data_IF_799397921367
#
_entry.id   IF_799397921367
#
_cell.length_a   1.000
_cell.length_b   1.000
_cell.length_c   1.000
_cell.angle_alpha   90.00
_cell.angle_beta   90.00
_cell.angle_gamma   90.00
#
_symmetry.space_group_name_H-M   'P 1'
#
loop_
_entity.id
_entity.type
_entity.pdbx_description
1 polymer ?
#
# COMPACT_ATOMS: atom_id res chain seq x y z
N UNK A 1 -2.44 -54.39 -49.49
CA UNK A 1 -1.90 -53.65 -48.63
C UNK A 1 -1.03 -52.00 -49.39
N UNK A 2 -2.23 -50.96 -49.32
CA UNK A 2 -2.17 -49.73 -50.30
C UNK A 2 -1.22 -49.01 -48.87
N UNK A 3 0.16 -48.68 -48.74
CA UNK A 3 0.81 -47.89 -48.08
C UNK A 3 0.13 -46.65 -48.15
N UNK A 4 -0.22 -46.20 -46.73
CA UNK A 4 -0.24 -45.23 -46.65
C UNK A 4 0.72 -44.25 -46.85
N UNK A 5 0.35 -43.44 -47.37
CA UNK A 5 1.49 -41.88 -47.94
C UNK A 5 1.56 -40.99 -46.99
N UNK A 6 2.98 -41.30 -46.30
CA UNK A 6 3.29 -40.59 -45.17
C UNK A 6 4.02 -39.18 -45.77
N UNK A 7 3.50 -38.37 -46.62
CA UNK A 7 3.70 -37.32 -46.79
C UNK A 7 3.00 -36.12 -46.21
N UNK A 8 3.99 -35.33 -45.10
CA UNK A 8 3.35 -34.14 -44.22
C UNK A 8 3.16 -33.15 -44.98
N UNK A 9 1.24 -32.81 -45.10
CA UNK A 9 0.74 -31.46 -45.37
C UNK A 9 2.02 -30.56 -45.55
N UNK A 10 2.07 -29.67 -46.54
CA UNK A 10 2.81 -28.59 -46.41
C UNK A 10 1.85 -27.18 -46.33
N UNK A 11 1.07 -27.66 -45.44
CA UNK A 11 0.28 -26.42 -44.94
C UNK A 11 0.24 -25.90 -43.77
N UNK A 12 0.01 -24.90 -43.05
CA UNK A 12 0.54 -24.32 -41.70
C UNK A 12 -1.12 -24.46 -41.19
N UNK A 13 -2.32 -25.13 -41.40
CA UNK A 13 -3.29 -25.41 -40.66
C UNK A 13 -2.80 -25.81 -39.73
N UNK A 14 -3.06 -26.25 -38.62
CA UNK A 14 -3.15 -26.53 -37.15
C UNK A 14 -1.26 -25.64 -36.29
N UNK A 15 -1.06 -24.55 -37.18
CA UNK A 15 0.10 -24.31 -36.68
C UNK A 15 -0.59 -22.22 -36.40
N UNK A 16 -1.51 -22.21 -36.01
CA UNK A 16 -1.84 -20.84 -35.62
C UNK A 16 -2.39 -21.19 -34.30
N UNK A 17 -1.91 -20.22 -32.97
CA UNK A 17 -2.64 -20.11 -31.59
C UNK A 17 -3.66 -19.12 -32.17
N UNK A 18 -4.10 -18.27 -31.03
CA UNK A 18 -4.60 -17.26 -30.82
C UNK A 18 -4.33 -16.18 -31.28
N UNK A 19 -2.71 -15.86 -31.32
CA UNK A 19 -2.17 -14.65 -31.85
C UNK A 19 -1.93 -14.09 -33.25
N UNK A 20 -2.55 -15.81 -34.12
CA UNK A 20 -2.66 -15.71 -35.43
C UNK A 20 -2.00 -15.92 -36.58
N UNK A 21 -0.25 -15.80 -35.86
CA UNK A 21 0.79 -15.96 -36.27
C UNK A 21 1.20 -17.29 -36.23
N UNK A 22 2.07 -17.69 -37.28
CA UNK A 22 1.89 -19.11 -37.48
C UNK A 22 3.26 -19.67 -36.73
N UNK A 23 3.14 -20.46 -35.40
CA UNK A 23 4.03 -20.71 -34.57
C UNK A 23 4.43 -19.40 -33.68
N UNK A 24 3.68 -18.64 -33.41
CA UNK A 24 3.80 -17.35 -32.36
C UNK A 24 5.23 -16.65 -33.32
N UNK A 25 5.61 -16.85 -34.32
CA UNK A 25 6.91 -16.55 -35.24
C UNK A 25 8.38 -16.45 -34.89
N UNK A 26 7.85 -18.19 -33.56
CA UNK A 26 9.51 -18.66 -33.07
C UNK A 26 9.59 -20.02 -32.96
N UNK A 27 9.11 -20.42 -34.62
CA UNK A 27 9.51 -21.99 -34.50
C UNK A 27 8.71 -22.42 -36.50
N UNK A 28 9.15 -23.07 -36.67
CA UNK A 28 8.67 -23.94 -38.31
C UNK A 28 7.07 -24.79 -37.95
N UNK A 29 6.50 -24.33 -38.93
CA UNK A 29 5.32 -25.63 -38.80
C UNK A 29 6.12 -26.68 -39.43
N UNK A 30 5.14 -27.80 -39.07
CA UNK A 30 5.62 -28.95 -40.05
C UNK A 30 4.15 -29.84 -39.19
N UNK A 31 3.66 -30.49 -40.23
CA UNK A 31 2.73 -31.81 -40.38
C UNK A 31 1.37 -31.13 -38.87
N UNK A 32 1.07 -29.77 -38.86
CA UNK A 32 0.18 -29.23 -38.35
C UNK A 32 0.25 -29.24 -36.72
N UNK A 33 2.13 -29.34 -36.22
CA UNK A 33 2.45 -29.01 -35.21
C UNK A 33 4.04 -28.30 -35.62
N UNK A 34 4.10 -27.05 -34.39
CA UNK A 34 5.39 -25.95 -34.37
C UNK A 34 6.73 -27.06 -33.68
N UNK A 35 7.18 -26.28 -34.30
CA UNK A 35 8.98 -26.74 -33.82
C UNK A 35 9.69 -25.35 -33.44
N UNK A 36 9.44 -25.70 -32.12
CA UNK A 36 9.99 -23.98 -31.83
C UNK A 36 11.58 -23.78 -31.56
N UNK A 37 12.14 -22.49 -31.94
CA UNK A 37 13.28 -22.54 -32.06
C UNK A 37 13.50 -21.06 -30.79
N UNK A 38 15.02 -21.46 -30.77
CA UNK A 38 15.66 -20.29 -29.31
C UNK A 38 15.08 -21.35 -27.83
N UNK A 39 14.63 -20.46 -27.44
CA UNK A 39 14.37 -20.76 -25.93
C UNK A 39 12.47 -20.87 -25.96
N UNK A 40 11.96 -20.59 -26.91
CA UNK A 40 10.48 -20.80 -27.12
C UNK A 40 9.69 -21.88 -26.92
N UNK A 41 8.71 -22.27 -26.44
CA UNK A 41 8.06 -23.72 -26.16
C UNK A 41 6.78 -23.72 -26.29
N UNK A 42 5.72 -24.15 -26.32
CA UNK A 42 4.35 -24.65 -25.89
C UNK A 42 4.09 -25.27 -27.65
N UNK A 43 2.88 -25.60 -27.75
CA UNK A 43 1.93 -26.12 -28.98
C UNK A 43 2.53 -25.03 -30.25
N UNK A 44 2.29 -23.90 -30.01
CA UNK A 44 2.70 -22.78 -31.09
C UNK A 44 3.72 -21.77 -30.56
N UNK A 45 5.15 -22.22 -29.80
CA UNK A 45 6.20 -21.52 -29.55
C UNK A 45 6.05 -20.26 -28.86
N UNK A 46 3.99 -19.59 -28.05
CA UNK A 46 3.73 -19.06 -27.58
C UNK A 46 4.77 -18.37 -26.08
N UNK A 47 5.33 -19.26 -25.71
CA UNK A 47 6.40 -19.15 -24.43
C UNK A 47 7.46 -18.92 -24.12
N UNK A 48 8.14 -17.91 -23.31
CA UNK A 48 9.50 -17.92 -23.27
C UNK A 48 9.80 -17.32 -21.77
N UNK A 49 10.81 -18.09 -21.18
CA UNK A 49 10.89 -18.16 -19.57
C UNK A 49 11.86 -16.83 -18.98
N UNK A 50 11.40 -15.89 -20.69
CA UNK A 50 12.64 -14.84 -20.54
C UNK A 50 11.84 -13.19 -20.30
N UNK A 51 10.48 -13.60 -20.89
CA UNK A 51 9.51 -12.42 -21.00
C UNK A 51 8.40 -12.11 -19.81
N UNK A 52 8.93 -12.39 -18.09
CA UNK A 52 8.48 -12.31 -16.93
C UNK A 52 8.53 -10.55 -16.47
N UNK A 53 7.90 -9.91 -15.90
CA UNK A 53 8.27 -9.13 -14.70
C UNK A 53 9.29 -8.78 -13.99
N UNK A 54 9.83 -7.65 -14.15
CA UNK A 54 11.30 -7.55 -13.29
C UNK A 54 10.76 -7.02 -12.09
N UNK A 55 11.48 -6.95 -10.99
CA UNK A 55 11.67 -7.13 -9.72
C UNK A 55 12.87 -6.52 -9.33
N UNK A 56 13.25 -5.62 -8.59
CA UNK A 56 14.81 -5.23 -8.18
C UNK A 56 16.12 -5.47 -9.36
N UNK A 57 15.37 -5.23 -10.36
CA UNK A 57 16.52 -5.81 -11.11
C UNK A 57 16.40 -7.01 -11.25
N UNK A 58 15.92 -7.94 -10.88
CA UNK A 58 15.93 -9.14 -11.17
C UNK A 58 14.24 -9.85 -11.90
N UNK A 59 14.53 -10.98 -13.11
CA UNK A 59 13.09 -11.31 -13.14
C UNK A 59 12.39 -12.14 -11.95
N UNK A 60 11.31 -12.17 -11.72
CA UNK A 60 9.86 -12.70 -10.33
C UNK A 60 11.28 -12.21 -8.84
N UNK A 61 11.85 -11.53 -9.73
CA UNK A 61 12.43 -10.84 -7.94
C UNK A 61 13.70 -11.95 -7.72
N UNK A 62 13.97 -12.50 -8.91
CA UNK A 62 15.44 -13.67 -8.40
C UNK A 62 15.07 -14.65 -8.27
N UNK A 63 15.70 -15.50 -8.18
CA UNK A 63 15.80 -17.47 -8.05
C UNK A 63 14.79 -17.28 -6.77
N UNK A 64 15.58 -16.81 -5.72
CA UNK A 64 14.89 -17.36 -4.51
C UNK A 64 13.87 -16.61 -4.42
N UNK A 65 12.83 -15.83 -5.29
CA UNK A 65 11.44 -15.34 -4.92
C UNK A 65 10.37 -16.13 -5.75
N UNK A 66 10.97 -16.49 -7.01
CA UNK A 66 10.82 -17.19 -8.29
C UNK A 66 10.91 -18.19 -9.28
N UNK A 67 10.07 -18.55 -10.47
CA UNK A 67 11.25 -18.92 -11.32
C UNK A 67 10.09 -18.72 -12.40
N UNK A 68 10.19 -18.14 -13.60
CA UNK A 68 9.66 -17.69 -14.73
C UNK A 68 9.19 -18.58 -16.00
N UNK A 69 7.41 -18.74 -15.75
CA UNK A 69 7.07 -19.34 -16.96
C UNK A 69 6.25 -18.61 -17.91
N UNK A 70 6.21 -19.00 -18.54
CA UNK A 70 5.92 -18.73 -20.06
C UNK A 70 5.53 -17.16 -20.42
N UNK A 71 6.10 -16.41 -19.40
CA UNK A 71 5.81 -14.71 -19.56
C UNK A 71 5.16 -14.65 -17.45
N UNK A 72 4.73 -15.29 -17.08
CA UNK A 72 4.22 -15.58 -15.00
C UNK A 72 5.62 -16.17 -14.92
N UNK A 73 5.26 -15.54 -13.52
CA UNK A 73 5.99 -15.60 -12.18
C UNK A 73 5.58 -16.68 -11.45
N UNK A 74 5.89 -17.70 -11.56
CA UNK A 74 5.87 -18.51 -9.84
C UNK A 74 6.47 -18.86 -9.28
N UNK A 75 5.67 -17.52 -8.12
CA UNK A 75 6.39 -17.46 -6.83
C UNK A 75 6.21 -18.72 -5.65
N UNK A 76 7.34 -18.41 -5.08
CA UNK A 76 8.20 -19.47 -4.25
C UNK A 76 7.46 -18.88 -2.88
N UNK A 77 7.52 -20.32 -1.95
CA UNK A 77 7.02 -20.30 -0.67
C UNK A 77 7.76 -19.12 -0.03
N UNK A 78 6.69 -18.51 0.34
CA UNK A 78 7.10 -16.97 1.13
C UNK A 78 6.85 -15.62 0.43
N UNK A 79 6.37 -15.63 -1.04
CA UNK A 79 6.60 -14.65 -1.76
C UNK A 79 5.01 -14.59 -2.45
N UNK A 80 4.38 -13.07 -3.32
CA UNK A 80 3.26 -13.13 -4.02
C UNK A 80 3.26 -12.18 -4.72
N UNK A 81 2.07 -12.15 -5.24
CA UNK A 81 2.58 -10.59 -6.31
C UNK A 81 3.30 -11.18 -7.73
N UNK A 82 2.65 -9.96 -8.87
CA UNK A 82 3.17 -10.58 -10.22
C UNK A 82 4.73 -10.96 -10.66
N UNK A 83 5.47 -9.89 -9.92
CA UNK A 83 7.41 -10.25 -9.87
C UNK A 83 7.61 -10.93 -8.64
N UNK A 84 6.75 -11.71 -7.67
CA UNK A 84 7.07 -12.10 -6.41
C UNK A 84 7.72 -11.17 -5.40
N UNK A 85 7.10 -10.11 -6.05
CA UNK A 85 7.83 -8.68 -4.67
C UNK A 85 7.93 -8.63 -3.68
N UNK A 86 6.54 -9.64 -3.41
CA UNK A 86 5.97 -8.80 -1.88
C UNK A 86 6.05 -10.31 -1.16
N UNK A 87 6.75 -9.96 0.00
CA UNK A 87 7.27 -11.48 1.03
C UNK A 87 5.89 -11.65 1.81
N UNK A 88 5.61 -12.82 2.48
CA UNK A 88 3.96 -13.01 2.64
C UNK A 88 4.48 -13.21 4.67
N UNK A 89 5.41 -12.89 5.04
CA UNK A 89 6.48 -12.99 6.48
C UNK A 89 5.53 -11.27 6.75
N UNK A 90 5.34 -11.39 8.22
CA UNK A 90 5.26 -10.31 8.46
C UNK A 90 6.02 -9.57 9.87
N UNK A 91 6.54 -10.68 10.20
CA UNK A 91 7.87 -9.98 10.91
C UNK A 91 8.31 -8.56 11.24
N UNK A 92 8.52 -8.18 9.77
CA UNK A 92 9.49 -6.72 9.76
C UNK A 92 7.83 -5.60 10.03
N UNK A 93 6.55 -6.01 9.97
CA UNK A 93 5.88 -5.81 10.79
C UNK A 93 5.56 -5.24 11.80
N UNK A 94 6.52 -6.02 12.76
CA UNK A 94 6.57 -6.03 14.28
C UNK A 94 7.53 -5.27 15.10
N UNK A 95 6.75 -4.42 15.76
CA UNK A 95 7.77 -3.33 16.45
C UNK A 95 8.76 -4.44 17.80
N UNK A 96 10.18 -3.84 17.46
CA UNK A 96 10.97 -4.73 18.23
C UNK A 96 10.67 -3.88 19.59
N UNK A 97 10.69 -4.90 20.32
CA UNK A 97 10.40 -4.46 22.12
C UNK A 97 9.29 -4.42 22.55
N UNK A 98 8.07 -3.98 21.78
CA UNK A 98 6.69 -4.20 22.59
C UNK A 98 6.26 -5.27 23.89
N UNK A 99 7.54 -6.25 24.38
CA UNK A 99 7.20 -6.90 25.19
C UNK A 99 6.77 -6.35 26.47
N UNK A 100 7.25 -5.25 26.81
CA UNK A 100 7.24 -4.48 28.19
C UNK A 100 6.46 -3.13 28.14
N UNK A 101 4.97 -3.41 28.04
CA UNK A 101 3.79 -2.49 28.19
C UNK A 101 2.67 -3.18 28.77
N UNK A 102 2.87 -4.92 29.96
CA UNK A 102 2.00 -5.48 30.69
C UNK A 102 2.71 -4.97 31.83
N UNK A 103 2.38 -3.52 32.10
CA UNK A 103 1.96 -3.46 33.92
C UNK A 103 0.83 -2.94 34.12
N UNK A 104 -0.59 -3.83 33.89
CA UNK A 104 -1.28 -4.02 35.64
C UNK A 104 -2.75 -4.43 35.22
N UNK A 105 -3.18 -5.05 33.77
CA UNK A 105 -4.23 -6.01 33.63
C UNK A 105 -3.78 -7.52 34.08
N UNK A 106 -4.06 -8.23 34.72
CA UNK A 106 -3.20 -9.55 34.79
C UNK A 106 -4.43 -11.07 34.48
N UNK A 107 -5.30 -10.35 33.61
CA UNK A 107 -6.42 -11.39 32.94
C UNK A 107 -6.23 -11.42 31.37
N UNK A 108 -5.61 -10.97 30.84
CA UNK A 108 -5.65 -11.63 28.99
C UNK A 108 -4.24 -12.09 28.26
N UNK A 109 -3.75 -13.39 28.96
CA UNK A 109 -3.02 -14.11 28.53
C UNK A 109 -3.38 -14.67 27.21
N UNK A 110 -2.90 -13.78 25.57
CA UNK A 110 -2.99 -14.69 24.48
C UNK A 110 -2.28 -13.76 23.58
N UNK A 111 -1.83 -12.69 23.53
CA UNK A 111 -1.85 -11.55 22.39
C UNK A 111 -0.43 -12.06 22.19
N UNK A 112 -0.20 -12.49 21.05
CA UNK A 112 0.91 -12.71 20.29
C UNK A 112 1.58 -11.34 19.79
N UNK A 113 2.51 -11.46 19.15
CA UNK A 113 3.61 -10.15 18.94
C UNK A 113 2.34 -9.23 17.88
N UNK A 114 2.02 -7.88 18.41
CA UNK A 114 0.72 -6.67 17.33
C UNK A 114 1.98 -6.19 16.29
N UNK A 115 1.21 -7.25 14.86
CA UNK A 115 1.58 -7.01 13.53
C UNK A 115 0.89 -5.36 13.70
N UNK A 116 1.59 -4.04 13.01
CA UNK A 116 1.21 -2.93 12.93
C UNK A 116 0.36 -2.38 13.96
N UNK A 117 1.07 -2.38 15.10
CA UNK A 117 0.64 -2.29 16.61
C UNK A 117 -1.47 -2.58 16.88
N UNK A 118 -1.43 -3.23 16.15
CA UNK A 118 -3.57 -3.54 15.69
C UNK A 118 -3.62 -2.80 15.26
N UNK A 119 -3.30 -1.86 14.71
CA UNK A 119 -3.68 -0.33 13.96
C UNK A 119 -3.59 -0.15 12.92
N UNK A 120 -3.83 -0.83 11.95
CA UNK A 120 -3.12 -1.02 10.53
C UNK A 120 -2.88 -2.75 9.91
N UNK A 121 -2.84 -2.63 8.41
CA UNK A 121 -2.55 -4.01 7.71
C UNK A 121 -1.21 -4.04 6.81
N UNK A 122 -0.58 -5.49 7.48
CA UNK A 122 0.79 -5.50 6.69
C UNK A 122 0.74 -5.82 5.27
N UNK A 123 1.54 -4.81 4.82
CA UNK A 123 1.35 -4.82 3.09
C UNK A 123 2.76 -4.92 2.77
N UNK A 124 3.17 -6.21 2.08
CA UNK A 124 4.38 -6.70 1.54
C UNK A 124 5.92 -6.02 2.33
N UNK A 125 5.31 -6.77 3.81
CA UNK A 125 6.43 -5.88 4.69
C UNK A 125 6.47 -4.91 5.38
N UNK A 126 5.61 -3.84 5.39
CA UNK A 126 5.06 -2.69 5.68
C UNK A 126 3.67 -2.19 6.32
N UNK A 127 3.40 -1.71 7.40
CA UNK A 127 2.51 -0.87 7.87
C UNK A 127 1.98 -0.05 7.18
N UNK A 128 0.28 -0.38 6.44
CA UNK A 128 -0.38 0.63 6.17
C UNK A 128 -1.56 0.60 7.18
N UNK A 129 -1.15 1.92 8.38
CA UNK A 129 -2.02 2.39 9.20
C UNK A 129 -3.37 2.66 8.95
N UNK A 130 -4.28 2.20 10.06
CA UNK A 130 -5.83 2.93 9.88
C UNK A 130 -5.77 4.35 9.98
N UNK A 131 -6.78 5.41 9.50
CA UNK A 131 -7.06 6.15 9.75
C UNK A 131 -7.22 6.79 11.16
N UNK A 132 -6.10 7.69 11.49
CA UNK A 132 -6.06 8.09 13.07
C UNK A 132 -4.47 7.66 13.56
N UNK A 133 -4.18 7.08 12.82
CA UNK A 133 -2.50 6.13 13.41
C UNK A 133 -1.33 6.57 12.40
N UNK A 134 -0.14 6.78 12.75
CA UNK A 134 1.09 6.52 12.17
C UNK A 134 2.34 5.97 12.52
N UNK A 135 3.66 6.47 12.18
CA UNK A 135 4.71 5.24 12.59
C UNK A 135 4.69 4.18 11.98
N UNK A 136 6.30 3.64 12.20
CA UNK A 136 6.85 2.32 10.69
C UNK A 136 5.81 1.02 11.42
N UNK A 137 4.95 0.92 12.45
CA UNK A 137 4.42 -0.19 12.89
C UNK A 137 3.07 0.43 13.65
N UNK A 138 2.50 1.60 13.08
CA UNK A 138 0.93 2.48 13.80
C UNK A 138 1.29 2.45 15.24
N UNK A 139 2.45 2.12 15.51
CA UNK A 139 2.19 2.86 16.98
C UNK A 139 1.88 4.08 17.73
N UNK A 140 2.09 5.30 16.61
CA UNK A 140 2.04 6.53 16.99
C UNK A 140 0.30 7.13 16.49
N UNK A 141 -0.59 7.84 16.77
CA UNK A 141 -1.72 8.75 16.66
C UNK A 141 -1.40 9.50 16.00
N UNK A 142 -2.24 10.22 14.72
CA UNK A 142 -2.28 11.61 14.00
C UNK A 142 -3.06 12.67 15.05
N UNK A 143 -3.94 11.62 15.46
CA UNK A 143 -4.39 12.63 16.54
C UNK A 143 -3.29 12.85 18.05
N UNK A 144 -2.36 13.65 17.77
CA UNK A 144 -1.20 14.11 19.15
C UNK A 144 -2.65 13.87 20.37
N UNK A 145 -2.21 12.69 20.64
CA UNK A 145 -3.27 12.71 22.83
C UNK A 145 -2.26 14.09 23.18
N UNK A 146 -2.51 15.05 23.26
CA UNK A 146 -2.93 16.30 24.30
C UNK A 146 -2.79 17.22 24.10
N UNK A 147 -2.02 18.55 23.88
CA UNK A 147 -2.77 19.92 23.51
C UNK A 147 -3.50 19.75 21.88
N UNK A 148 -3.64 19.08 21.79
CA UNK A 148 -4.28 19.11 19.90
C UNK A 148 -5.71 18.96 20.26
N UNK A 149 -6.31 17.91 21.02
CA UNK A 149 -7.40 17.65 21.74
C UNK A 149 -8.06 18.71 22.27
N UNK A 150 -6.99 18.93 23.83
CA UNK A 150 -7.66 20.31 24.27
C UNK A 150 -7.67 21.31 23.63
N UNK A 151 -6.81 21.68 22.41
CA UNK A 151 -7.36 23.18 22.51
C UNK A 151 -8.33 23.01 20.82
N UNK A 152 -8.85 21.62 20.30
CA UNK A 152 -9.96 21.62 19.45
C UNK A 152 -11.23 22.57 19.67
N UNK A 153 -11.58 22.03 21.24
CA UNK A 153 -13.13 22.85 21.30
C UNK A 153 -13.22 24.58 20.83
N UNK A 154 -11.49 24.78 21.88
CA UNK A 154 -11.58 26.35 21.74
C UNK A 154 -11.24 27.04 20.18
N UNK A 155 -10.59 26.16 18.90
CA UNK A 155 -10.60 26.62 17.51
C UNK A 155 -11.42 26.53 16.85
N UNK A 156 -12.46 25.80 17.22
CA UNK A 156 -13.91 25.22 16.53
C UNK A 156 -14.67 26.61 17.13
N UNK A 157 -14.55 26.96 18.34
CA UNK A 157 -15.51 28.10 18.87
C UNK A 157 -14.85 29.27 18.09
N UNK A 158 -13.61 29.75 18.16
CA UNK A 158 -13.03 31.11 17.60
C UNK A 158 -12.98 31.41 16.60
N UNK A 159 -13.10 30.41 15.60
CA UNK A 159 -13.36 29.92 14.16
C UNK A 159 -14.51 30.82 13.19
N UNK A 160 -15.60 29.78 14.22
CA UNK A 160 -16.71 29.72 13.81
C UNK A 160 -17.86 30.00 14.16
N UNK A 161 -17.75 30.66 15.78
CA UNK A 161 -18.92 31.05 16.62
C UNK A 161 -19.69 30.12 16.68
N UNK A 162 -19.44 28.87 16.87
CA UNK A 162 -20.60 28.23 17.85
C UNK A 162 -20.80 28.64 19.29
N UNK A 163 -22.05 27.94 19.57
CA UNK A 163 -22.36 28.12 21.29
C UNK A 163 -22.09 27.15 21.55
N UNK A 164 -21.43 26.62 22.05
CA UNK A 164 -20.37 25.50 22.72
C UNK A 164 -20.33 26.51 24.08
N UNK A 165 -20.51 25.72 24.98
CA UNK A 165 -20.54 25.94 26.31
C UNK A 165 -19.21 26.37 26.87
N UNK A 166 -18.27 25.76 26.40
CA UNK A 166 -16.63 26.13 26.69
C UNK A 166 -16.02 27.40 26.19
N UNK A 167 -16.45 28.23 25.41
CA UNK A 167 -16.04 29.16 24.34
C UNK A 167 -15.53 30.07 25.39
N UNK A 168 -15.82 30.17 26.53
CA UNK A 168 -15.50 31.27 27.31
C UNK A 168 -14.52 31.16 28.52
N UNK A 169 -13.60 30.16 28.35
CA UNK A 169 -13.00 29.21 29.14
C UNK A 169 -11.65 28.93 28.13
N UNK A 170 -11.34 29.78 26.71
CA UNK A 170 -10.37 29.54 26.08
C UNK A 170 -9.27 30.77 26.09
N UNK A 171 -8.12 30.03 26.62
CA UNK A 171 -7.24 31.54 26.74
C UNK A 171 -5.94 30.78 25.40
N UNK A 172 -6.67 31.57 24.74
CA UNK A 172 -6.35 30.85 23.03
C UNK A 172 -6.06 32.05 22.10
N UNK A 173 -4.99 32.95 21.24
CA UNK A 173 -5.26 33.16 20.38
C UNK A 173 -4.81 32.96 19.05
N UNK A 174 -6.29 32.88 18.28
CA UNK A 174 -6.38 31.87 16.72
C UNK A 174 -6.14 32.98 15.99
N UNK A 175 -5.30 33.04 15.34
CA UNK A 175 -4.86 33.43 13.75
C UNK A 175 -4.83 32.68 12.44
N UNK A 176 -5.55 33.37 11.49
CA UNK A 176 -5.80 32.48 10.55
C UNK A 176 -4.49 32.75 9.25
N UNK A 177 -4.31 31.74 8.69
CA UNK A 177 -3.02 31.85 7.98
C UNK A 177 -3.19 31.23 6.56
N UNK A 178 -2.84 31.19 5.53
CA UNK A 178 -2.48 30.52 4.35
C UNK A 178 -1.91 29.06 4.51
N UNK A 179 -0.61 29.32 4.89
CA UNK A 179 0.07 28.02 5.22
C UNK A 179 0.82 27.70 6.65
N UNK A 180 0.54 26.74 7.36
CA UNK A 180 1.40 26.36 8.34
C UNK A 180 2.99 26.04 8.04
N UNK A 181 3.76 26.54 9.47
CA UNK A 181 5.09 26.42 9.10
C UNK A 181 5.59 24.76 9.46
N UNK A 182 6.55 24.22 8.53
CA UNK A 182 7.18 22.95 8.60
C UNK A 182 7.32 22.56 9.92
N UNK A 183 8.11 23.25 10.39
CA UNK A 183 9.17 22.79 12.04
C UNK A 183 7.75 23.12 12.82
N UNK A 184 6.67 23.31 12.90
CA UNK A 184 5.55 23.33 14.09
C UNK A 184 4.79 21.81 13.90
N UNK A 185 4.43 21.42 15.27
CA UNK A 185 3.14 20.45 15.20
C UNK A 185 2.01 20.70 14.58
N UNK A 186 1.60 20.20 13.61
CA UNK A 186 0.30 20.43 13.37
C UNK A 186 -0.89 19.28 13.43
N UNK A 187 -1.70 19.55 14.13
CA UNK A 187 -2.93 19.19 14.65
C UNK A 187 -4.02 19.15 13.43
N UNK A 188 -4.61 18.04 13.52
CA UNK A 188 -5.50 18.06 12.17
C UNK A 188 -7.10 17.67 12.80
N UNK A 189 -8.06 18.35 12.69
CA UNK A 189 -9.49 18.03 12.89
C UNK A 189 -10.56 17.98 12.09
N UNK A 190 -11.64 17.33 11.57
CA UNK A 190 -12.57 17.39 11.03
C UNK A 190 -13.98 18.02 11.80
N UNK A 191 -14.56 19.23 10.48
CA UNK A 191 -15.19 20.32 10.99
C UNK A 191 -16.19 20.08 9.75
N UNK A 192 -17.89 20.42 9.75
CA UNK A 192 -18.74 20.27 8.57
C UNK A 192 -17.74 18.90 7.48
N UNK A 193 -17.42 18.10 7.60
CA UNK A 193 -16.75 17.31 6.39
C UNK A 193 -15.63 17.37 6.08
N UNK A 194 -15.38 18.23 6.39
CA UNK A 194 -14.20 18.87 6.00
C UNK A 194 -12.99 18.30 6.87
N UNK A 195 -11.46 18.37 6.52
CA UNK A 195 -10.26 18.05 7.23
C UNK A 195 -9.72 19.98 7.56
N UNK A 196 -9.25 19.95 8.62
CA UNK A 196 -8.43 21.15 8.93
C UNK A 196 -7.46 21.06 9.70
N UNK A 197 -6.26 21.59 9.55
CA UNK A 197 -5.05 21.79 10.14
C UNK A 197 -4.93 23.08 10.69
N UNK A 198 -4.01 22.96 11.94
CA UNK A 198 -3.61 24.06 13.01
C UNK A 198 -2.55 23.45 13.81
N UNK A 199 -1.88 24.64 13.81
CA UNK A 199 -0.43 24.39 14.34
C UNK A 199 -0.67 25.28 16.05
N UNK A 200 0.22 25.07 17.29
CA UNK A 200 0.09 25.82 18.30
C UNK A 200 1.30 25.98 18.76
N UNK A 201 1.59 26.78 19.50
CA UNK A 201 2.58 27.41 20.06
C UNK A 201 2.70 27.70 21.78
N UNK A 202 2.85 26.79 22.79
CA UNK A 202 2.67 27.67 24.69
C UNK A 202 3.72 28.93 24.68
N UNK A 203 3.41 29.49 25.81
CA UNK A 203 3.67 30.60 26.09
C UNK A 203 3.23 31.07 27.15
N UNK A 204 3.83 29.66 28.28
CA UNK A 204 3.55 29.42 29.72
C UNK A 204 2.42 29.52 29.99
N UNK A 205 1.63 29.12 31.44
CA UNK A 205 0.88 29.02 31.80
C UNK A 205 -0.59 28.91 31.34
N UNK A 206 -0.17 28.22 30.32
CA UNK A 206 -1.41 27.29 29.65
C UNK A 206 -1.97 28.02 28.84
N UNK A 207 -1.53 29.19 28.04
CA UNK A 207 -1.79 29.91 27.40
C UNK A 207 -1.39 29.75 25.64
N UNK A 208 -1.75 29.71 24.68
CA UNK A 208 -1.45 29.24 23.32
C UNK A 208 -1.55 30.46 21.93
N UNK A 209 -0.86 30.23 21.21
CA UNK A 209 -1.21 30.76 20.20
C UNK A 209 -1.55 29.84 19.06
N UNK A 210 -2.58 30.06 18.52
CA UNK A 210 -3.08 28.93 17.26
C UNK A 210 -2.98 30.07 15.86
N UNK A 211 -2.28 29.19 15.40
CA UNK A 211 -2.80 29.09 13.59
C UNK A 211 -3.44 28.61 12.72
N UNK A 212 -4.78 28.75 12.13
CA UNK A 212 -5.37 27.41 11.41
C UNK A 212 -5.20 28.31 10.08
N UNK A 213 -5.10 26.54 9.47
CA UNK A 213 -4.77 26.85 8.00
C UNK A 213 -6.30 27.34 7.40
N UNK A 214 -6.19 28.32 6.25
CA UNK A 214 -7.69 28.70 5.63
C UNK A 214 -8.38 27.72 4.64
N UNK A 215 -7.37 27.06 4.04
CA UNK A 215 -7.83 26.46 3.04
C UNK A 215 -8.15 24.74 3.82
N UNK A 216 -9.09 24.30 3.72
CA UNK A 216 -10.06 22.72 4.56
C UNK A 216 -9.80 22.00 3.10
N UNK A 217 -9.65 20.67 3.59
CA UNK A 217 -9.70 19.35 2.48
C UNK A 217 -10.72 18.88 2.66
N UNK A 218 -12.01 19.34 1.36
CA UNK A 218 -13.28 18.77 1.55
C UNK A 218 -13.60 17.70 0.86
N UNK A 219 -14.45 16.64 1.13
CA UNK A 219 -14.83 16.00 -0.07
C UNK A 219 -14.96 16.71 -1.15
N UNK A 220 -14.87 16.06 -2.61
CA UNK A 220 -15.62 16.85 -3.01
C UNK A 220 -17.14 17.01 -3.86
N UNK A 221 -18.27 17.57 -3.83
CA UNK A 221 -19.23 17.52 -3.79
C UNK A 221 -19.76 16.99 -5.15
N UNK A 222 -20.43 15.40 -4.83
CA UNK A 222 -21.01 14.93 -5.74
C UNK A 222 -22.71 15.73 -6.41
N UNK A 223 -22.38 15.77 -7.55
CA UNK A 223 -23.13 16.92 -7.94
C UNK A 223 -24.30 14.86 -8.91
#
# INVERSE_FOLDING_TARGET
MEGADHTCPTGVEGCRGEEGQVCSGHGDCSCGHCRCQWDHYGSYCQCSDHTCQVYDGMSCGGPSRGQCRCGACMCRQGYIGEACECPTDTSTCIQPNHHHQQQQDQQHHQQGPSVCSNKGTCQCGRCRCEDGYKGMFCEDTVYAAGVCEKLRSCVLCQAWRRELISCNHCQVSLHVVESLEPSMTTCVMVNAGCIMKYSYQDHHNNSYTVKLQRNSDCPPQIE
#
